data_IF_401448804731
#
_entry.id   IF_401448804731
#
_cell.length_a   1.000
_cell.length_b   1.000
_cell.length_c   1.000
_cell.angle_alpha   90.00
_cell.angle_beta   90.00
_cell.angle_gamma   90.00
#
_symmetry.space_group_name_H-M   'P 1'
#
loop_
_entity.id
_entity.type
_entity.pdbx_description
1 polymer ?
#
# COMPACT_ATOMS: atom_id res chain seq x y z
N UNK A 1 -27.85 -7.20 -2.30
CA UNK A 1 -26.47 -6.95 -2.46
C UNK A 1 -25.88 -6.50 -1.18
N UNK A 2 -24.72 -7.15 -0.35
CA UNK A 2 -23.99 -6.08 0.83
C UNK A 2 -23.74 -5.22 0.57
N UNK A 3 -23.80 -3.88 0.48
CA UNK A 3 -23.04 -2.96 0.29
C UNK A 3 -22.58 -1.87 1.67
N UNK A 4 -21.38 -2.39 1.78
CA UNK A 4 -20.49 -1.80 2.74
C UNK A 4 -20.00 -0.11 2.06
N UNK A 5 -20.01 0.69 3.46
CA UNK A 5 -19.24 2.01 3.32
C UNK A 5 -18.04 1.85 2.62
N UNK A 6 -17.02 0.81 3.02
CA UNK A 6 -15.85 0.67 2.78
C UNK A 6 -15.44 0.53 1.30
N UNK A 7 -16.53 0.16 0.24
CA UNK A 7 -16.96 -0.46 -1.11
C UNK A 7 -17.18 0.74 -1.77
N UNK A 8 -17.79 1.91 -1.25
CA UNK A 8 -18.49 3.29 -2.18
C UNK A 8 -17.43 3.42 -2.80
N UNK A 9 -17.42 3.67 -4.60
CA UNK A 9 -16.99 4.09 -5.41
C UNK A 9 -16.12 2.82 -6.17
N UNK A 10 -16.09 1.96 -5.73
CA UNK A 10 -15.82 0.32 -6.30
C UNK A 10 -16.94 0.17 -7.73
N UNK A 11 -16.46 -0.51 -8.54
CA UNK A 11 -16.85 -0.89 -9.73
C UNK A 11 -16.97 -2.34 -9.34
N UNK A 12 -17.92 -3.06 -10.07
CA UNK A 12 -18.37 -4.26 -10.41
C UNK A 12 -18.77 -5.13 -9.07
N UNK A 13 -19.15 -6.29 -9.09
CA UNK A 13 -20.33 -7.27 -8.16
C UNK A 13 -19.76 -9.03 -8.24
N UNK A 14 -19.45 -9.59 -9.33
CA UNK A 14 -18.35 -10.73 -8.53
C UNK A 14 -17.46 -10.61 -7.52
N UNK A 15 -16.46 -9.59 -7.05
CA UNK A 15 -16.10 -9.88 -5.89
C UNK A 15 -16.65 -9.37 -4.74
N UNK A 16 -17.94 -8.73 -4.95
CA UNK A 16 -18.68 -8.44 -3.90
C UNK A 16 -19.70 -9.28 -3.22
N UNK A 17 -19.60 -10.80 -4.13
CA UNK A 17 -20.24 -11.94 -3.54
C UNK A 17 -19.15 -13.01 -3.35
N UNK A 18 -18.13 -13.12 -3.60
CA UNK A 18 -17.54 -14.02 -4.02
C UNK A 18 -16.06 -13.74 -3.43
N UNK A 19 -14.99 -14.33 -2.64
CA UNK A 19 -13.69 -13.98 -2.61
C UNK A 19 -12.81 -14.06 -4.05
N UNK A 20 -12.99 -13.26 -4.77
CA UNK A 20 -12.54 -12.94 -5.99
C UNK A 20 -11.54 -11.07 -5.94
N UNK A 21 -10.25 -11.76 -5.55
CA UNK A 21 -9.40 -10.54 -5.68
C UNK A 21 -8.96 -10.18 -7.07
N UNK A 22 -9.03 -10.72 -8.08
CA UNK A 22 -8.68 -10.86 -9.23
C UNK A 22 -9.75 -10.02 -10.11
N UNK A 23 -11.08 -9.84 -9.77
CA UNK A 23 -12.23 -9.42 -10.13
C UNK A 23 -12.03 -8.20 -9.56
N UNK A 24 -11.98 -7.98 -8.35
CA UNK A 24 -11.71 -6.74 -7.82
C UNK A 24 -10.55 -5.71 -8.35
N UNK A 25 -9.32 -5.86 -8.40
CA UNK A 25 -8.00 -5.47 -9.19
C UNK A 25 -8.12 -4.72 -10.28
N UNK A 26 -8.91 -5.88 -11.08
CA UNK A 26 -9.24 -5.50 -12.44
C UNK A 26 -10.53 -4.82 -13.05
N UNK A 27 -11.49 -4.49 -12.23
CA UNK A 27 -12.41 -3.71 -12.33
C UNK A 27 -11.79 -2.43 -11.66
N UNK A 28 -10.99 -1.74 -10.86
CA UNK A 28 -10.93 -0.61 -10.32
C UNK A 28 -9.57 0.10 -10.06
N UNK A 29 -8.24 -1.12 -10.57
CA UNK A 29 -7.08 -0.13 -11.24
C UNK A 29 -7.23 1.00 -12.24
N UNK A 30 -6.36 2.13 -11.99
CA UNK A 30 -6.54 2.88 -13.54
C UNK A 30 -4.77 2.49 -13.45
N UNK A 31 -4.47 1.58 -14.55
CA UNK A 31 -2.68 2.09 -15.49
C UNK A 31 -2.34 3.94 -14.93
N UNK A 32 -1.36 3.38 -15.00
CA UNK A 32 -0.56 4.67 -15.33
C UNK A 32 0.90 4.05 -15.83
N UNK A 33 0.40 5.08 -16.88
CA UNK A 33 1.89 4.80 -18.20
C UNK A 33 2.66 6.54 -17.98
N UNK A 34 2.60 7.18 -16.73
CA UNK A 34 3.81 8.44 -16.59
C UNK A 34 4.56 8.42 -16.37
N UNK A 35 5.62 9.23 -15.43
CA UNK A 35 6.37 9.09 -15.00
C UNK A 35 6.70 9.55 -13.29
N UNK A 36 8.19 9.30 -12.78
CA UNK A 36 8.21 9.47 -11.47
C UNK A 36 8.03 10.87 -10.76
N UNK A 37 7.60 12.14 -11.64
CA UNK A 37 7.37 13.05 -11.62
C UNK A 37 6.54 13.86 -10.49
N UNK A 38 5.32 12.77 -10.06
CA UNK A 38 4.65 12.81 -9.06
C UNK A 38 5.03 12.34 -7.73
N UNK A 39 6.18 11.50 -7.47
CA UNK A 39 6.86 10.95 -6.19
C UNK A 39 6.75 12.10 -5.43
N UNK A 40 6.03 12.01 -3.95
CA UNK A 40 6.75 12.98 -3.00
C UNK A 40 7.32 12.00 -2.33
N UNK A 41 8.58 13.38 -1.31
CA UNK A 41 9.35 12.63 -0.10
C UNK A 41 9.22 12.04 0.69
N UNK A 42 9.66 11.26 1.96
CA UNK A 42 9.27 10.72 2.80
C UNK A 42 8.88 11.99 3.64
N UNK A 43 7.69 11.63 4.95
CA UNK A 43 7.48 12.37 5.98
C UNK A 43 8.49 12.25 6.68
N UNK A 44 8.64 14.12 8.19
CA UNK A 44 9.19 13.78 8.84
C UNK A 44 8.78 12.60 10.15
N UNK A 45 7.77 12.12 10.48
CA UNK A 45 7.21 10.34 10.97
C UNK A 45 7.79 9.47 10.02
N UNK A 46 7.93 9.00 8.77
CA UNK A 46 8.91 7.91 8.31
C UNK A 46 10.09 8.21 8.52
N UNK A 47 10.59 9.29 8.19
CA UNK A 47 12.18 9.95 8.46
C UNK A 47 12.18 9.29 10.12
N UNK A 48 11.74 10.03 10.71
CA UNK A 48 12.42 9.70 12.54
C UNK A 48 12.14 8.23 13.24
N UNK A 49 10.98 7.72 12.32
CA UNK A 49 10.75 5.98 12.47
C UNK A 49 12.42 5.34 11.88
N UNK A 50 12.36 5.67 10.74
CA UNK A 50 13.56 5.36 9.61
C UNK A 50 14.97 5.10 10.78
N UNK A 51 15.00 6.55 11.22
CA UNK A 51 16.19 6.72 11.96
C UNK A 51 16.78 5.38 12.82
N UNK A 52 14.99 5.58 13.64
CA UNK A 52 15.47 4.63 15.00
C UNK A 52 15.58 3.40 14.41
N UNK A 53 14.96 3.01 13.45
CA UNK A 53 15.16 1.27 12.69
C UNK A 53 16.41 1.43 12.82
N UNK A 54 16.75 2.02 12.03
CA UNK A 54 19.17 2.35 11.24
C UNK A 54 19.49 2.07 12.57
N UNK A 55 19.63 2.69 14.26
CA UNK A 55 20.39 2.83 14.59
C UNK A 55 20.11 1.33 15.66
N UNK A 56 19.10 0.33 15.63
CA UNK A 56 18.82 -0.77 16.28
C UNK A 56 19.68 -1.66 14.92
N UNK A 57 19.19 -1.83 13.95
CA UNK A 57 20.08 -2.52 12.85
C UNK A 57 21.72 -2.24 12.77
N UNK A 58 22.34 -1.36 13.38
CA UNK A 58 23.54 -0.96 13.62
C UNK A 58 24.08 -1.61 14.70
N UNK A 59 23.18 -1.51 15.37
CA UNK A 59 23.14 -3.03 17.05
C UNK A 59 23.39 -4.23 16.36
N UNK A 60 22.52 -4.65 15.99
CA UNK A 60 22.75 -5.86 15.74
C UNK A 60 23.67 -6.48 14.60
N UNK A 61 24.33 -5.59 13.96
CA UNK A 61 25.12 -5.79 12.84
C UNK A 61 26.38 -5.74 13.49
N UNK A 62 26.75 -5.24 14.66
CA UNK A 62 27.80 -5.19 15.71
C UNK A 62 27.78 -6.41 16.32
N UNK A 63 27.04 -6.84 16.86
CA UNK A 63 26.20 -7.83 17.62
C UNK A 63 26.84 -9.89 16.07
N UNK A 64 27.20 -9.40 15.38
CA UNK A 64 27.26 -10.11 14.57
C UNK A 64 25.81 -10.79 13.73
N UNK A 65 24.79 -9.89 13.36
CA UNK A 65 23.81 -10.59 12.99
C UNK A 65 22.42 -10.94 14.35
#
# INVERSE_FOLDING_TARGET
>A
MTNFKQWEGFEGSIWKKEVNTRDFIQKNYRPYDGDASFLEGPTDATNKLWGILQQLQKEERAKGG
#
